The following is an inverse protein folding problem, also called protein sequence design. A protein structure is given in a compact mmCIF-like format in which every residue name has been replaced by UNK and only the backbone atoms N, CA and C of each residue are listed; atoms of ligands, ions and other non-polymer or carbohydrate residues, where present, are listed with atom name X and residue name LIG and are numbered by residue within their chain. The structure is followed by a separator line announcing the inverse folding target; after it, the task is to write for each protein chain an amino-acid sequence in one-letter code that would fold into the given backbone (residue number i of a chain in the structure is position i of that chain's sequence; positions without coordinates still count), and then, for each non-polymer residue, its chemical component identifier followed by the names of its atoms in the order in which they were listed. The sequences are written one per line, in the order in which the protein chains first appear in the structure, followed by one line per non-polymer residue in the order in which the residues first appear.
data_IF_371427535329
#
_entry.id   IF_371427535329
#
_cell.length_a   1.000
_cell.length_b   1.000
_cell.length_c   1.000
_cell.angle_alpha   90.00
_cell.angle_beta   90.00
_cell.angle_gamma   90.00
#
_symmetry.space_group_name_H-M   'P 1'
#
loop_
_entity.id
_entity.type
_entity.pdbx_description
1 polymer ?
#
# COMPACT_ATOMS: atom_id res chain seq x y z
N UNK A 1 10.46 8.28 -9.29
CA UNK A 1 10.58 7.05 -9.37
C UNK A 1 9.37 6.52 -8.42
N UNK A 2 8.16 5.77 -8.68
CA UNK A 2 7.28 5.02 -7.55
C UNK A 2 7.64 3.26 -7.72
N UNK A 3 8.12 2.50 -8.12
CA UNK A 3 8.50 1.35 -8.55
C UNK A 3 7.50 0.97 -9.16
N UNK A 4 6.50 1.21 -9.99
CA UNK A 4 5.46 0.92 -10.20
C UNK A 4 4.24 1.15 -9.69
N UNK A 5 3.78 1.30 -8.86
CA UNK A 5 3.48 1.27 -7.35
C UNK A 5 2.25 2.64 -7.89
N UNK A 6 0.70 2.25 -7.90
CA UNK A 6 -0.31 3.43 -8.27
C UNK A 6 -0.61 3.74 -7.09
N UNK A 7 -1.17 4.94 -7.33
CA UNK A 7 -1.94 5.45 -6.21
C UNK A 7 -2.89 4.95 -5.24
N UNK A 8 -2.65 4.78 -3.64
CA UNK A 8 -3.31 3.68 -3.14
C UNK A 8 -4.07 5.13 -1.98
N UNK A 9 -5.23 4.83 -2.17
CA UNK A 9 -6.19 5.73 -0.98
C UNK A 9 -6.02 5.33 0.34
N UNK A 10 -5.75 4.22 0.34
CA UNK A 10 -5.61 3.42 1.71
C UNK A 10 -4.48 3.25 2.00
N UNK A 11 -3.18 4.06 1.45
CA UNK A 11 -1.95 3.95 2.04
C UNK A 11 -2.20 4.14 3.45
N UNK A 12 -1.55 3.84 4.34
CA UNK A 12 -1.31 4.24 6.24
C UNK A 12 -1.10 5.45 6.31
N UNK A 13 -0.50 5.65 5.22
CA UNK A 13 0.45 7.01 5.04
C UNK A 13 -0.24 8.43 4.43
N UNK A 14 -1.38 8.06 3.85
CA UNK A 14 -2.55 8.62 3.72
C UNK A 14 -2.57 9.73 4.52
N UNK A 15 -3.07 10.96 3.80
CA UNK A 15 -4.15 11.79 5.02
C UNK A 15 -5.72 11.73 5.37
N UNK A 16 -6.26 12.07 6.39
CA UNK A 16 -7.56 11.80 7.24
C UNK A 16 -8.14 12.82 6.09
N UNK A 17 -9.40 12.72 5.46
CA UNK A 17 -10.36 13.82 5.13
C UNK A 17 -10.17 14.67 5.49
N UNK A 18 -10.25 14.91 6.73
CA UNK A 18 -10.48 16.41 7.68
C UNK A 18 -9.13 16.60 8.53
N UNK A 19 -8.02 16.18 7.79
CA UNK A 19 -7.13 16.47 8.68
C UNK A 19 -6.44 17.90 8.33
N UNK A 20 -6.21 18.40 9.49
CA UNK A 20 -5.43 19.76 9.57
C UNK A 20 -6.88 20.43 9.35
N UNK A 21 -8.08 20.84 9.05
CA UNK A 21 -9.26 21.50 8.56
C UNK A 21 -9.95 22.38 9.70
N UNK A 22 -9.86 23.39 8.99
CA UNK A 22 -10.31 24.69 10.21
C UNK A 22 -11.63 24.12 10.46
N UNK A 23 -12.53 24.13 9.53
CA UNK A 23 -13.47 23.61 9.96
C UNK A 23 -13.53 21.76 10.03
N UNK A 24 -13.82 21.77 11.08
CA UNK A 24 -14.12 19.60 11.21
C UNK A 24 -15.03 19.21 10.14
N UNK A 25 -16.18 19.79 9.78
CA UNK A 25 -17.30 19.52 9.16
C UNK A 25 -17.04 19.60 7.49
N UNK A 26 -15.85 20.29 7.01
CA UNK A 26 -15.66 19.81 5.67
C UNK A 26 -14.29 19.71 5.80
N UNK A 27 -14.59 18.26 4.83
CA UNK A 27 -12.98 17.68 4.30
C UNK A 27 -12.18 18.43 3.25
N UNK A 28 -11.13 18.50 3.60
CA UNK A 28 -9.66 19.29 3.17
C UNK A 28 -9.14 18.67 1.91
N UNK A 29 -9.40 17.15 2.09
CA UNK A 29 -9.04 15.69 0.99
C UNK A 29 -10.23 15.22 0.49
N UNK A 30 -10.75 15.71 -0.93
CA UNK A 30 -11.46 14.57 -1.22
C UNK A 30 -11.33 13.95 -2.38
N UNK A 31 -11.42 12.44 -2.51
CA UNK A 31 -11.03 11.64 -3.53
C UNK A 31 -11.66 11.94 -4.85
N UNK A 32 -11.24 11.43 -6.10
CA UNK A 32 -11.86 11.79 -7.39
C UNK A 32 -12.93 10.80 -7.79
N UNK A 33 -12.56 9.26 -7.38
CA UNK A 33 -13.69 8.38 -7.26
C UNK A 33 -14.26 8.34 -5.78
N UNK A 34 -15.65 8.95 -5.79
CA UNK A 34 -15.83 8.61 -4.88
C UNK A 34 -16.27 7.42 -3.97
N UNK A 35 -15.85 6.34 -4.58
CA UNK A 35 -15.88 5.18 -4.04
C UNK A 35 -14.50 4.79 -3.26
N UNK A 36 -13.61 5.54 -3.24
CA UNK A 36 -12.21 5.57 -2.35
C UNK A 36 -12.10 6.47 -1.52
N UNK A 37 -13.39 7.75 -1.28
CA UNK A 37 -13.33 8.58 -0.05
C UNK A 37 -12.94 7.88 1.42
N UNK A 38 -13.92 6.62 1.47
CA UNK A 38 -13.71 6.17 2.54
C UNK A 38 -12.59 5.46 3.19
N UNK A 39 -11.51 4.89 2.20
CA UNK A 39 -10.48 4.96 2.19
C UNK A 39 -8.93 5.25 3.10
N UNK A 40 -9.59 6.60 2.66
CA UNK A 40 -8.71 7.56 2.90
C UNK A 40 -8.47 7.79 4.47
N UNK A 41 -6.96 8.16 4.63
CA UNK A 41 -6.88 7.87 6.39
C UNK A 41 -7.29 7.08 7.22
N UNK A 42 -7.60 6.06 6.75
CA UNK A 42 -7.53 4.08 7.54
C UNK A 42 -6.03 4.42 8.08
N UNK A 43 -5.99 3.47 9.33
CA UNK A 43 -4.72 3.16 10.51
C UNK A 43 -4.92 1.88 10.74
N UNK A 44 -5.78 1.35 10.33
CA UNK A 44 -5.91 -0.43 10.49
C UNK A 44 -4.87 -0.98 10.45
N UNK A 45 -4.48 -1.16 9.49
CA UNK A 45 -3.31 -1.84 8.89
C UNK A 45 -2.48 -0.82 7.45
N UNK A 46 -1.31 -1.41 7.43
CA UNK A 46 -0.42 -1.44 6.35
C UNK A 46 -0.98 -1.48 5.04
N UNK A 47 -0.83 -0.88 3.91
CA UNK A 47 -1.49 -0.96 2.73
C UNK A 47 -0.41 -1.94 1.99
N UNK A 48 -1.17 -2.97 0.78
CA UNK A 48 -0.36 -3.91 0.31
C UNK A 48 0.49 -2.88 -0.84
N UNK A 49 0.35 -2.06 -1.15
CA UNK A 49 0.96 -1.00 -1.96
C UNK A 49 2.10 -0.67 -1.36
N UNK A 50 2.22 -0.40 0.02
CA UNK A 50 3.14 0.53 1.13
C UNK A 50 4.13 -0.33 1.12
N UNK A 51 3.99 -1.60 1.40
CA UNK A 51 4.56 -2.83 1.44
C UNK A 51 5.69 -3.39 0.11
N UNK A 52 5.31 -3.27 -1.20
CA UNK A 52 5.68 -3.50 -1.97
C UNK A 52 6.55 -2.33 -2.80
N UNK A 53 6.11 -1.09 -1.76
CA UNK A 53 7.31 0.27 -2.20
C UNK A 53 8.13 0.41 -1.51
N UNK A 54 7.92 -0.25 -0.14
CA UNK A 54 9.01 -0.79 0.74
C UNK A 54 9.97 -1.69 0.62
N UNK A 55 9.66 -2.81 0.00
CA UNK A 55 10.70 -3.88 0.04
C UNK A 55 11.28 -3.41 -1.95
N UNK A 56 10.12 -3.21 -3.10
CA UNK A 56 11.12 -2.80 -4.18
C UNK A 56 12.52 -1.69 -3.53
N UNK A 57 12.00 -0.42 -2.86
CA UNK A 57 13.39 0.44 -2.08
C UNK A 57 14.44 -0.15 -2.05
N UNK A 58 14.25 -1.25 -0.60
CA UNK A 58 15.09 -1.95 0.00
C UNK A 58 15.63 -3.13 -1.02
N UNK A 59 15.18 -3.47 -2.08
CA UNK A 59 15.87 -4.41 -2.81
C UNK A 59 15.65 -5.71 -2.13
N UNK A 60 14.70 -5.95 -1.54
CA UNK A 60 14.44 -7.22 -0.68
C UNK A 60 14.40 -8.78 -1.27
N UNK A 61 13.93 -8.40 -2.72
CA UNK A 61 13.98 -9.44 -3.76
C UNK A 61 15.61 -10.05 -3.99
N UNK A 62 16.31 -9.47 -3.68
CA UNK A 62 17.73 -10.20 -3.79
C UNK A 62 18.07 -10.25 -3.07
N UNK A 63 17.79 -10.47 -1.45
CA UNK A 63 18.10 -10.74 -0.43
C UNK A 63 17.11 -12.27 -0.44
N UNK A 64 16.54 -12.66 -1.76
CA UNK A 64 16.30 -14.07 -1.41
C UNK A 64 16.82 -14.47 -2.72
N UNK A 65 18.06 -15.23 -2.70
CA UNK A 65 19.20 -15.82 -3.59
C UNK A 65 18.14 -17.18 -4.24
N UNK A 66 17.53 -17.23 -5.31
CA UNK A 66 16.97 -18.44 -5.86
C UNK A 66 15.50 -18.08 -5.65
N UNK A 67 14.68 -17.56 -5.62
CA UNK A 67 12.71 -17.76 -5.14
C UNK A 67 12.59 -18.75 -6.68
N UNK A 68 12.21 -20.08 -5.96
CA UNK A 68 11.55 -20.70 -7.02
C UNK A 68 10.10 -20.68 -7.41
N UNK A 69 9.76 -19.73 -6.61
CA UNK A 69 8.29 -19.73 -6.37
C UNK A 69 8.18 -17.89 -7.94
N UNK A 70 7.00 -18.04 -8.34
CA UNK A 70 6.68 -17.17 -9.31
C UNK A 70 5.05 -16.73 -8.60
N UNK A 71 4.59 -15.65 -7.66
CA UNK A 71 3.43 -14.73 -7.01
C UNK A 71 2.68 -14.35 -8.22
N UNK A 72 1.74 -15.01 -7.84
CA UNK A 72 0.33 -14.87 -9.09
C UNK A 72 -0.45 -13.59 -8.33
N UNK A 73 -1.69 -12.79 -9.15
CA UNK A 73 -2.44 -12.21 -8.90
C UNK A 73 -1.59 -10.84 -8.52
N UNK A 74 -0.56 -10.67 -8.45
CA UNK A 74 0.18 -9.11 -8.03
C UNK A 74 0.57 -9.39 -6.62
N UNK A 75 0.47 -10.57 -6.32
CA UNK A 75 1.59 -10.78 -4.62
C UNK A 75 2.79 -10.71 -5.30
N UNK A 76 3.43 -10.64 -4.42
CA UNK A 76 5.38 -10.24 -4.02
C UNK A 76 5.79 -11.39 -3.19
N UNK A 77 7.16 -11.50 -3.15
CA UNK A 77 7.74 -12.40 -2.24
C UNK A 77 7.70 -11.88 -1.21
N UNK A 78 7.45 -12.48 -0.03
CA UNK A 78 7.68 -12.17 1.42
C UNK A 78 8.91 -12.28 1.95
N UNK A 79 9.38 -11.18 2.26
CA UNK A 79 10.45 -10.39 2.46
C UNK A 79 11.51 -11.24 3.78
N UNK A 80 10.71 -11.97 5.09
CA UNK A 80 10.98 -12.86 5.92
C UNK A 80 10.75 -14.64 5.38
N UNK A 81 10.29 -15.04 4.52
CA UNK A 81 10.44 -16.01 4.05
C UNK A 81 10.14 -16.64 2.84
N UNK A 82 11.34 -16.20 1.81
CA UNK A 82 11.38 -16.20 0.53
C UNK A 82 10.68 -17.04 -0.52
N UNK A 83 10.18 -18.36 0.23
CA UNK A 83 9.64 -19.05 -0.61
C UNK A 83 8.05 -19.67 -0.49
N UNK A 84 7.31 -18.52 0.15
CA UNK A 84 6.14 -17.92 0.28
C UNK A 84 6.06 -16.28 -0.68
N UNK A 85 4.22 -16.12 -0.86
CA UNK A 85 3.72 -15.18 -1.44
C UNK A 85 3.00 -14.20 -0.40
N UNK A 86 3.26 -12.87 -0.58
CA UNK A 86 2.56 -11.85 -0.22
C UNK A 86 1.43 -11.81 -0.72
N UNK A 87 -0.03 -12.19 -0.40
CA UNK A 87 -1.17 -11.81 -1.40
C UNK A 87 -1.18 -10.02 -1.02
N UNK A 88 -1.96 -9.93 -2.17
CA UNK A 88 -2.77 -8.42 -1.80
C UNK A 88 -4.26 -8.66 -1.19
N UNK A 89 -4.18 -7.96 -0.13
CA UNK A 89 -5.80 -7.87 0.81
C UNK A 89 -6.75 -6.28 0.34
N UNK A 90 -7.70 -6.32 0.25
CA UNK A 90 -8.55 -5.71 0.12
C UNK A 90 -8.48 -4.69 1.74
N UNK A 91 -8.29 -3.52 1.81
CA UNK A 91 -8.42 -2.44 2.90
C UNK A 91 -10.18 -1.19 2.92
#
# INVERSE_FOLDING_TARGET
NNFGVEYDYSSVMHYDPYGFALNTNIPVITAKDPNSQQSLGQKERVAFSDIKMINSLYNFAQKCPSPSIKCKNCGIINSKKCNTCLCPYMV
#
